data_IF_427475891540
#
_entry.id   IF_427475891540
#
_cell.length_a   1.000
_cell.length_b   1.000
_cell.length_c   1.000
_cell.angle_alpha   90.00
_cell.angle_beta   90.00
_cell.angle_gamma   90.00
#
_symmetry.space_group_name_H-M   'P 1'
#
loop_
_entity.id
_entity.type
_entity.pdbx_description
1 polymer ?
#
# COMPACT_ATOMS: atom_id res chain seq x y z
N UNK A 1 -17.47 -58.79 -34.70
CA UNK A 1 -17.58 -58.42 -32.57
C UNK A 1 -16.55 -57.53 -32.55
N UNK A 2 -16.44 -56.35 -32.43
CA UNK A 2 -15.21 -55.41 -32.27
C UNK A 2 -15.73 -54.58 -31.31
N UNK A 3 -14.85 -54.57 -30.52
CA UNK A 3 -15.16 -53.57 -29.52
C UNK A 3 -14.52 -52.40 -29.50
N UNK A 4 -15.00 -50.74 -29.49
CA UNK A 4 -14.17 -49.77 -30.15
C UNK A 4 -14.30 -49.07 -28.59
N UNK A 5 -13.23 -48.72 -28.14
CA UNK A 5 -12.86 -48.15 -26.89
C UNK A 5 -13.06 -46.86 -26.68
N UNK A 6 -13.98 -45.70 -26.51
CA UNK A 6 -13.69 -44.13 -26.96
C UNK A 6 -12.88 -43.75 -26.00
N UNK A 7 -11.66 -43.15 -26.23
CA UNK A 7 -10.58 -42.59 -25.41
C UNK A 7 -11.77 -41.01 -25.11
N UNK A 8 -12.01 -40.89 -23.78
CA UNK A 8 -12.21 -39.72 -23.58
C UNK A 8 -11.32 -38.37 -23.56
N UNK A 9 -11.07 -37.43 -24.41
CA UNK A 9 -10.22 -36.13 -24.31
C UNK A 9 -10.58 -35.62 -22.90
N UNK A 10 -9.68 -35.16 -22.22
CA UNK A 10 -9.66 -34.62 -20.60
C UNK A 10 -10.06 -32.75 -21.45
N UNK A 11 -11.51 -32.42 -20.80
CA UNK A 11 -11.78 -30.93 -21.12
C UNK A 11 -10.71 -30.36 -20.40
N UNK A 12 -9.89 -29.29 -21.17
CA UNK A 12 -9.00 -28.23 -20.85
C UNK A 12 -10.03 -27.02 -19.72
N UNK A 13 -9.89 -26.94 -18.70
CA UNK A 13 -10.39 -26.14 -18.11
C UNK A 13 -10.11 -24.86 -18.55
N UNK A 14 -10.80 -23.65 -19.33
CA UNK A 14 -10.58 -22.25 -19.76
C UNK A 14 -10.36 -21.40 -18.59
N UNK A 15 -9.40 -21.41 -18.36
CA UNK A 15 -9.13 -20.10 -17.62
C UNK A 15 -9.77 -19.06 -17.82
N UNK A 16 -11.01 -18.57 -17.69
CA UNK A 16 -11.51 -17.76 -17.89
C UNK A 16 -10.90 -15.97 -17.24
N UNK A 17 -10.29 -15.49 -18.52
CA UNK A 17 -9.30 -14.39 -17.51
C UNK A 17 -10.41 -13.80 -16.66
N UNK A 18 -10.03 -13.29 -15.44
CA UNK A 18 -10.78 -12.06 -14.71
C UNK A 18 -10.81 -11.16 -15.53
N UNK A 19 -12.09 -10.26 -15.90
CA UNK A 19 -12.19 -9.34 -16.48
C UNK A 19 -12.14 -8.73 -15.31
N UNK A 20 -11.04 -7.47 -15.10
CA UNK A 20 -10.89 -6.67 -14.34
C UNK A 20 -12.02 -5.39 -14.65
N UNK A 21 -13.05 -5.01 -13.81
CA UNK A 21 -13.81 -4.09 -14.09
C UNK A 21 -13.33 -2.99 -14.35
N UNK A 22 -14.36 -2.14 -15.06
CA UNK A 22 -13.92 -0.93 -15.71
C UNK A 22 -13.28 0.06 -14.28
N UNK A 23 -14.26 0.05 -13.53
CA UNK A 23 -13.66 0.84 -12.68
C UNK A 23 -12.29 0.90 -11.68
N UNK A 24 -12.05 -0.78 -11.46
CA UNK A 24 -10.87 -0.66 -11.09
C UNK A 24 -9.71 -0.56 -11.57
N UNK A 25 -9.86 -0.62 -13.52
CA UNK A 25 -8.87 -0.24 -14.09
C UNK A 25 -8.61 1.11 -13.98
N UNK A 26 -9.91 2.26 -14.24
CA UNK A 26 -9.64 3.26 -14.20
C UNK A 26 -8.43 3.67 -12.64
N UNK A 27 -8.55 3.06 -11.60
CA UNK A 27 -8.67 3.13 -9.96
C UNK A 27 -6.79 2.68 -10.50
N UNK A 28 -6.53 2.06 -10.81
CA UNK A 28 -4.83 1.36 -11.24
C UNK A 28 -4.20 2.43 -11.74
N UNK A 29 -4.87 3.12 -13.15
CA UNK A 29 -3.96 3.98 -13.96
C UNK A 29 -4.19 4.99 -13.20
N UNK A 30 -4.73 5.44 -12.51
CA UNK A 30 -4.81 6.86 -11.58
C UNK A 30 -3.82 6.64 -10.55
N UNK A 31 -3.62 5.35 -10.06
CA UNK A 31 -2.55 5.01 -9.07
C UNK A 31 -1.42 5.31 -9.47
N UNK A 32 -1.06 4.92 -10.58
CA UNK A 32 0.64 4.94 -11.52
C UNK A 32 0.87 6.37 -12.23
N UNK A 33 -0.62 7.13 -11.94
CA UNK A 33 -0.18 8.59 -13.00
C UNK A 33 0.03 9.40 -11.34
N UNK A 34 -0.49 8.96 -10.47
CA UNK A 34 -0.19 10.08 -8.99
C UNK A 34 1.52 10.00 -8.77
N UNK A 35 1.49 8.46 -8.69
CA UNK A 35 2.97 8.18 -8.31
C UNK A 35 4.10 8.83 -8.88
N UNK A 36 3.56 9.19 -10.79
CA UNK A 36 4.82 9.23 -11.53
C UNK A 36 4.81 10.85 -11.70
N UNK A 37 3.84 11.23 -11.50
CA UNK A 37 3.76 12.68 -11.99
C UNK A 37 2.82 13.52 -10.92
N UNK A 38 2.38 12.92 -9.91
CA UNK A 38 1.30 13.87 -8.46
C UNK A 38 0.07 13.71 -8.90
N UNK A 39 -0.39 13.87 -8.40
CA UNK A 39 -1.93 14.55 -7.77
C UNK A 39 -2.66 15.59 -8.57
N UNK A 40 -1.49 16.45 -8.61
CA UNK A 40 -2.31 18.05 -8.93
C UNK A 40 -1.82 17.77 -10.53
N UNK A 41 -1.24 17.15 -10.83
CA UNK A 41 -0.88 17.49 -12.26
C UNK A 41 -1.55 16.08 -13.24
N UNK A 42 -1.92 15.43 -13.04
CA UNK A 42 -3.14 14.74 -13.74
C UNK A 42 -4.30 15.02 -13.50
N UNK A 43 -4.77 14.97 -14.92
CA UNK A 43 -6.33 14.86 -15.44
C UNK A 43 -7.20 13.55 -15.74
N UNK A 44 -8.26 13.71 -15.04
CA UNK A 44 -9.31 12.85 -15.36
C UNK A 44 -9.66 11.95 -16.87
N UNK A 45 -9.29 13.16 -17.82
CA UNK A 45 -9.06 12.51 -19.21
C UNK A 45 -7.86 11.78 -19.39
N UNK A 46 -6.51 12.20 -18.67
CA UNK A 46 -5.24 11.28 -18.93
C UNK A 46 -5.86 9.93 -17.85
N UNK A 47 -6.16 10.03 -16.91
CA UNK A 47 -6.61 8.83 -16.48
C UNK A 47 -7.62 8.38 -17.15
N UNK A 48 -8.30 7.85 -17.79
CA UNK A 48 -9.31 7.96 -18.56
C UNK A 48 -8.42 7.23 -19.96
N UNK A 49 -7.54 8.21 -20.63
CA UNK A 49 -6.41 7.31 -21.88
C UNK A 49 -5.53 6.10 -21.47
N UNK A 50 -5.12 6.73 -20.15
CA UNK A 50 -4.23 5.61 -19.63
C UNK A 50 -5.14 3.80 -19.17
N UNK A 51 -6.25 4.46 -18.84
CA UNK A 51 -6.91 3.66 -18.74
C UNK A 51 -7.86 2.74 -20.16
N UNK A 52 -7.60 3.15 -20.97
CA UNK A 52 -7.51 2.52 -22.18
C UNK A 52 -9.26 2.64 -22.55
N UNK A 53 -10.18 4.02 -21.86
CA UNK A 53 -11.35 4.03 -21.98
C UNK A 53 -11.62 4.68 -23.25
N UNK A 54 -12.25 4.42 -24.14
CA UNK A 54 -12.66 5.38 -25.54
C UNK A 54 -13.56 6.34 -25.11
N UNK A 55 -14.64 6.40 -23.80
CA UNK A 55 -15.46 7.33 -23.70
C UNK A 55 -14.77 8.22 -22.43
N UNK A 56 -14.59 9.87 -22.70
CA UNK A 56 -14.15 10.39 -22.21
C UNK A 56 -14.46 10.98 -20.35
N UNK A 57 -16.30 10.36 -21.01
CA UNK A 57 -17.09 10.90 -19.79
C UNK A 57 -17.21 9.80 -18.84
N UNK A 58 -16.11 8.37 -19.01
CA UNK A 58 -16.09 6.71 -18.28
C UNK A 58 -15.98 7.37 -16.95
N UNK A 59 -15.00 7.94 -16.66
CA UNK A 59 -14.07 8.37 -15.37
C UNK A 59 -14.89 9.40 -14.48
N UNK A 60 -15.56 10.37 -15.11
CA UNK A 60 -16.59 11.09 -14.55
C UNK A 60 -17.73 10.43 -13.97
N UNK A 61 -18.03 9.53 -14.84
CA UNK A 61 -19.30 8.67 -14.73
C UNK A 61 -19.03 7.92 -13.49
N UNK A 62 -18.41 7.03 -13.11
CA UNK A 62 -17.81 6.45 -12.41
C UNK A 62 -17.40 7.45 -10.79
N UNK A 63 -16.73 8.04 -10.88
CA UNK A 63 -16.27 9.01 -10.12
C UNK A 63 -17.06 10.10 -9.79
N UNK A 64 -17.03 10.89 -10.77
CA UNK A 64 -18.11 12.09 -10.33
C UNK A 64 -17.06 13.06 -10.17
N UNK A 65 -15.95 13.22 -9.54
CA UNK A 65 -14.67 14.36 -9.86
C UNK A 65 -13.59 13.70 -9.14
N UNK A 66 -12.11 14.27 -8.91
CA UNK A 66 -10.92 13.40 -9.11
C UNK A 66 -10.84 13.34 -7.50
N UNK A 67 -11.60 14.53 -7.02
CA UNK A 67 -11.67 13.71 -4.91
C UNK A 67 -12.44 12.39 -4.99
N UNK A 68 -13.31 12.20 -5.63
CA UNK A 68 -14.25 11.42 -5.51
C UNK A 68 -13.19 10.09 -5.90
N UNK A 69 -12.39 9.89 -7.43
CA UNK A 69 -11.92 9.10 -7.86
C UNK A 69 -10.22 8.58 -6.88
N UNK A 70 -9.92 9.88 -5.72
CA UNK A 70 -8.44 9.32 -4.84
C UNK A 70 -9.54 8.98 -3.65
N UNK A 71 -10.55 8.90 -3.15
CA UNK A 71 -10.84 8.49 -2.20
C UNK A 71 -11.42 7.29 -2.10
N UNK A 72 -12.08 6.84 -3.56
CA UNK A 72 -12.17 5.63 -4.20
C UNK A 72 -10.97 4.51 -4.31
N UNK A 73 -9.73 5.37 -4.56
CA UNK A 73 -8.42 4.32 -4.61
C UNK A 73 -8.30 4.39 -3.17
N UNK A 74 -8.32 5.12 -2.11
CA UNK A 74 -8.24 4.78 -0.59
C UNK A 74 -8.69 3.88 -0.41
N UNK A 75 -10.15 3.59 -0.58
CA UNK A 75 -11.02 3.02 -0.25
C UNK A 75 -10.30 1.04 -0.80
N UNK A 76 -10.11 1.73 -1.71
CA UNK A 76 -9.46 0.09 -2.60
C UNK A 76 -8.04 -0.40 -1.83
N UNK A 77 -7.50 0.85 -1.48
CA UNK A 77 -6.02 0.00 -1.08
C UNK A 77 -6.09 -0.37 0.43
N UNK A 78 -6.53 1.38 1.03
CA UNK A 78 -6.31 1.66 3.08
C UNK A 78 -7.28 0.80 3.55
N UNK A 79 -8.56 0.31 2.92
CA UNK A 79 -9.53 -0.74 3.67
C UNK A 79 -8.95 -2.11 4.12
N UNK A 80 -8.19 -3.11 3.02
CA UNK A 80 -7.71 -3.71 3.20
C UNK A 80 -6.27 -3.63 4.54
N UNK A 81 -5.73 -2.73 3.68
CA UNK A 81 -4.30 -2.42 5.00
C UNK A 81 -4.79 -2.10 6.35
N UNK A 82 -5.99 -1.43 6.43
CA UNK A 82 -6.58 -1.09 7.49
C UNK A 82 -7.03 -2.60 8.91
N UNK A 83 -7.36 -3.54 7.62
CA UNK A 83 -8.23 -4.54 8.00
C UNK A 83 -7.01 -5.81 8.98
N UNK A 84 -6.21 -5.96 7.76
CA UNK A 84 -4.81 -6.43 8.15
C UNK A 84 -4.14 -6.00 9.28
N UNK A 85 -3.68 -4.82 9.04
CA UNK A 85 -3.10 -4.04 10.99
C UNK A 85 -3.99 -4.35 12.01
N UNK A 86 -5.42 -3.89 11.86
CA UNK A 86 -5.98 -4.07 12.79
C UNK A 86 -6.34 -6.05 13.48
N UNK A 87 -5.89 -6.82 12.41
CA UNK A 87 -5.59 -8.48 12.80
C UNK A 87 -4.44 -8.47 13.38
N UNK A 88 -3.69 -7.73 12.88
CA UNK A 88 -2.49 -8.11 13.62
C UNK A 88 -2.30 -7.57 14.81
N UNK A 89 -2.80 -6.76 15.20
CA UNK A 89 -2.84 -5.94 16.55
C UNK A 89 -3.54 -6.71 17.38
N UNK A 90 -4.80 -7.14 16.80
CA UNK A 90 -5.63 -8.04 17.79
C UNK A 90 -5.00 -9.42 18.17
N UNK A 91 -4.07 -10.14 17.51
CA UNK A 91 -3.07 -10.72 18.44
C UNK A 91 -1.88 -10.92 19.49
N UNK A 92 -2.06 -9.82 20.34
CA UNK A 92 -1.34 -9.52 20.92
C UNK A 92 -2.03 -8.76 22.30
N UNK A 93 -2.32 -8.70 23.11
CA UNK A 93 -3.12 -8.29 24.16
C UNK A 93 -2.03 -6.69 24.65
N UNK A 94 -0.55 -7.32 24.58
CA UNK A 94 -0.04 -6.29 24.96
C UNK A 94 1.17 -6.14 23.49
N UNK A 95 0.80 -5.42 22.72
CA UNK A 95 1.91 -5.57 21.72
C UNK A 95 3.25 -5.13 22.34
N UNK A 96 4.31 -6.01 21.51
CA UNK A 96 5.48 -5.19 21.94
C UNK A 96 6.60 -4.46 20.60
N UNK A 97 7.02 -3.84 20.53
CA UNK A 97 7.58 -2.59 19.64
C UNK A 97 7.93 -3.37 18.24
N UNK A 98 8.38 -5.21 18.66
CA UNK A 98 8.45 -6.02 17.40
C UNK A 98 6.83 -5.90 16.95
N UNK A 99 6.27 -6.21 17.34
CA UNK A 99 4.35 -6.60 17.12
C UNK A 99 4.17 -5.21 16.29
N UNK A 100 4.01 -4.18 17.19
CA UNK A 100 3.90 -2.91 16.65
C UNK A 100 4.58 -2.67 15.47
N UNK A 101 6.05 -3.03 14.97
CA UNK A 101 6.73 -2.71 14.16
C UNK A 101 5.77 -3.77 13.16
N UNK A 102 5.28 -4.43 13.06
CA UNK A 102 4.97 -5.98 11.96
C UNK A 102 3.76 -5.22 11.81
N UNK A 103 2.93 -4.55 12.51
CA UNK A 103 1.48 -4.61 12.46
C UNK A 103 1.49 -2.97 11.33
N UNK A 104 2.38 -2.09 12.22
CA UNK A 104 2.63 -1.07 10.92
C UNK A 104 2.99 -0.98 9.37
N UNK A 105 4.57 -2.07 9.44
CA UNK A 105 5.38 -2.24 8.08
C UNK A 105 4.37 -3.69 7.16
N UNK A 106 4.31 -4.54 7.68
CA UNK A 106 3.72 -5.89 7.62
C UNK A 106 3.10 -5.41 6.19
N UNK A 107 1.70 -4.65 6.66
CA UNK A 107 0.36 -4.93 5.59
C UNK A 107 0.90 -4.32 4.38
N UNK A 108 1.42 -2.62 4.26
CA UNK A 108 1.80 -2.49 3.02
C UNK A 108 3.14 -2.97 2.33
N UNK A 109 3.82 -3.51 2.83
CA UNK A 109 5.07 -4.48 2.59
C UNK A 109 4.65 -5.64 2.00
N UNK A 110 3.54 -6.64 2.08
CA UNK A 110 2.45 -7.47 1.27
C UNK A 110 2.54 -7.06 0.07
N UNK A 111 1.71 -5.97 0.28
CA UNK A 111 0.70 -5.01 -0.99
C UNK A 111 1.68 -4.93 -2.61
N UNK A 112 3.25 -4.48 -1.75
CA UNK A 112 4.71 -3.94 -2.93
C UNK A 112 4.62 -5.72 -3.23
N UNK A 113 5.08 -6.25 -2.54
CA UNK A 113 5.64 -8.05 -2.47
C UNK A 113 4.38 -8.86 -3.66
N UNK A 114 3.51 -8.43 -3.23
CA UNK A 114 2.57 -9.64 -4.24
C UNK A 114 1.82 -8.85 -5.52
N UNK A 115 2.18 -7.91 -5.68
CA UNK A 115 1.62 -7.01 -6.34
C UNK A 115 3.09 -7.24 -8.03
N UNK A 116 4.08 -8.01 -7.33
CA UNK A 116 5.37 -8.06 -8.42
C UNK A 116 5.60 -7.11 -9.06
N UNK A 117 5.54 -5.86 -8.55
CA UNK A 117 5.27 -4.66 -9.51
C UNK A 117 4.58 -4.25 -10.30
N UNK A 118 2.99 -5.02 -10.15
CA UNK A 118 1.60 -4.14 -10.92
C UNK A 118 1.02 -3.24 -9.74
N UNK A 119 1.78 -2.96 -8.57
CA UNK A 119 1.06 -1.78 -8.23
C UNK A 119 2.33 -0.16 -8.00
N UNK A 120 1.41 0.73 -7.63
CA UNK A 120 2.22 2.09 -7.84
C UNK A 120 1.87 2.79 -6.24
N UNK A 121 1.32 2.22 -5.33
CA UNK A 121 0.75 2.52 -4.06
C UNK A 121 1.24 2.82 -3.20
N UNK A 122 2.83 2.13 -2.98
CA UNK A 122 3.74 3.00 -2.04
C UNK A 122 4.33 4.19 -2.66
N UNK A 123 4.64 4.22 -3.90
CA UNK A 123 5.00 5.17 -4.49
C UNK A 123 4.07 6.89 -4.25
N UNK A 124 2.86 5.97 -5.05
CA UNK A 124 1.61 7.13 -4.46
C UNK A 124 1.77 8.19 -2.89
N UNK A 125 2.11 6.96 -2.16
CA UNK A 125 1.81 7.26 -0.55
C UNK A 125 2.81 8.15 -0.24
N UNK A 126 4.04 7.84 -0.66
CA UNK A 126 5.77 8.46 -0.25
C UNK A 126 5.35 9.68 -0.86
N UNK A 127 4.55 9.90 -2.28
CA UNK A 127 5.14 11.06 -3.04
C UNK A 127 3.80 11.78 -2.29
N UNK A 128 2.69 11.72 -1.78
CA UNK A 128 1.41 12.33 -1.47
C UNK A 128 1.78 12.83 -0.38
N UNK A 129 2.53 11.63 0.80
CA UNK A 129 2.55 12.55 2.31
C UNK A 129 3.93 13.39 2.31
N UNK A 130 4.82 13.47 1.61
CA UNK A 130 5.83 14.45 1.23
C UNK A 130 5.30 16.08 0.90
N UNK A 131 4.62 16.27 0.84
CA UNK A 131 3.50 17.94 0.37
C UNK A 131 3.57 17.97 2.04
N UNK A 132 3.62 17.83 3.10
CA UNK A 132 3.16 18.54 4.18
C UNK A 132 1.77 18.43 5.15
N UNK A 133 1.37 18.94 5.68
CA UNK A 133 0.16 18.67 6.67
C UNK A 133 -0.84 19.39 6.11
N UNK A 134 -0.50 20.08 5.21
CA UNK A 134 -1.75 21.20 4.20
C UNK A 134 -2.57 19.83 3.17
N UNK A 135 -2.45 18.85 3.87
CA UNK A 135 -3.19 18.20 2.91
C UNK A 135 -3.56 16.62 3.74
N UNK A 136 -5.01 17.10 4.25
CA UNK A 136 -5.07 15.56 4.92
C UNK A 136 -6.43 15.24 3.78
N UNK A 137 -6.14 13.95 3.48
CA UNK A 137 -6.65 13.11 2.49
C UNK A 137 -7.85 11.75 2.82
N UNK A 138 -7.17 11.62 4.21
CA UNK A 138 -7.75 10.57 5.06
C UNK A 138 -9.00 11.10 5.93
N UNK A 139 -10.19 10.66 5.50
CA UNK A 139 -10.57 10.12 6.75
C UNK A 139 -10.66 9.26 7.73
N UNK A 140 -11.29 9.60 9.02
CA UNK A 140 -11.07 8.34 9.91
C UNK A 140 -11.38 6.57 9.86
N UNK A 141 -11.83 6.37 8.66
CA UNK A 141 -12.12 5.43 8.07
C UNK A 141 -10.81 4.70 7.50
N UNK A 142 -9.87 5.69 6.70
CA UNK A 142 -8.64 5.34 6.23
C UNK A 142 -7.20 5.33 7.00
N UNK A 143 -7.49 6.09 8.18
CA UNK A 143 -6.40 6.00 9.29
C UNK A 143 -6.20 5.68 10.30
N UNK A 144 -7.49 4.75 11.02
CA UNK A 144 -7.73 4.57 12.53
C UNK A 144 -6.54 3.52 12.86
N UNK A 145 -6.55 2.62 12.10
CA UNK A 145 -5.77 1.34 12.38
C UNK A 145 -4.01 1.89 12.21
N UNK A 146 -3.73 3.29 11.61
CA UNK A 146 -2.29 3.48 11.73
C UNK A 146 -1.92 4.61 12.94
N UNK A 147 -3.35 5.30 12.55
CA UNK A 147 -3.04 5.59 13.99
C UNK A 147 -2.82 4.93 15.46
N UNK A 148 -3.86 4.08 15.75
CA UNK A 148 -3.38 3.07 16.77
C UNK A 148 -2.32 2.53 17.13
N UNK A 149 -1.67 2.30 15.91
CA UNK A 149 0.03 1.42 15.85
C UNK A 149 0.87 2.89 16.41
N UNK A 150 0.46 3.43 15.72
CA UNK A 150 1.27 5.16 15.94
C UNK A 150 1.04 5.60 17.94
N UNK A 151 -0.18 5.24 18.15
CA UNK A 151 -0.17 5.75 19.27
C UNK A 151 0.20 4.77 20.24
N UNK A 152 0.10 3.43 20.34
CA UNK A 152 0.55 2.29 20.98
C UNK A 152 2.33 2.67 20.92
N UNK A 153 3.08 2.60 19.72
CA UNK A 153 4.51 2.98 19.70
C UNK A 153 4.69 4.18 21.00
N UNK A 154 4.16 5.30 20.75
CA UNK A 154 3.98 6.46 21.68
C UNK A 154 4.01 5.86 23.32
N UNK A 155 2.73 5.07 23.52
CA UNK A 155 3.15 4.44 24.50
C UNK A 155 4.39 3.70 25.18
N UNK A 156 4.83 3.05 24.57
CA UNK A 156 5.86 2.67 24.33
C UNK A 156 7.58 3.42 24.80
N UNK A 157 7.33 5.09 24.16
CA UNK A 157 8.66 5.94 24.20
C UNK A 157 7.97 6.53 25.64
N UNK A 158 7.18 6.65 26.90
CA UNK A 158 6.72 7.52 28.20
C UNK A 158 7.87 8.06 28.65
N UNK A 159 9.23 7.30 28.83
CA UNK A 159 10.66 7.71 29.12
C UNK A 159 11.20 8.95 27.84
N UNK A 160 10.56 9.35 26.98
CA UNK A 160 11.31 10.25 26.13
C UNK A 160 10.54 11.46 26.37
N UNK A 161 11.09 12.65 25.62
CA UNK A 161 10.88 13.66 25.58
C UNK A 161 9.99 14.01 24.42
N UNK A 162 8.56 14.40 24.41
CA UNK A 162 7.66 14.64 23.60
C UNK A 162 8.40 15.13 22.05
N UNK A 163 8.90 15.79 22.00
CA UNK A 163 9.52 16.57 20.74
C UNK A 163 10.35 15.31 20.08
N UNK A 164 11.08 14.93 21.43
CA UNK A 164 12.24 13.38 20.52
C UNK A 164 11.58 12.49 20.17
N UNK A 165 10.18 11.87 20.85
CA UNK A 165 8.79 11.03 20.77
C UNK A 165 8.56 10.99 19.34
N UNK A 166 7.92 12.55 19.14
CA UNK A 166 7.05 12.70 17.73
C UNK A 166 8.49 12.45 16.78
N UNK A 167 9.99 13.47 16.29
CA UNK A 167 10.20 13.11 15.67
C UNK A 167 10.82 11.74 15.20
N UNK A 168 10.75 10.89 16.44
CA UNK A 168 11.38 9.50 15.90
C UNK A 168 9.98 8.43 14.98
N UNK A 169 8.83 8.90 15.51
CA UNK A 169 7.52 8.26 14.49
C UNK A 169 7.59 8.79 13.55
N UNK A 170 7.92 10.46 13.05
CA UNK A 170 8.13 10.94 11.96
C UNK A 170 8.81 10.25 11.48
N UNK A 171 10.23 10.26 11.56
CA UNK A 171 11.24 9.44 10.77
C UNK A 171 10.99 7.79 10.33
N UNK A 172 10.37 7.34 11.62
CA UNK A 172 9.36 5.65 11.25
C UNK A 172 8.50 5.89 9.81
N UNK A 173 7.73 7.12 10.25
CA UNK A 173 6.83 7.41 9.02
C UNK A 173 7.53 7.74 7.45
N UNK A 174 8.67 8.14 7.64
CA UNK A 174 9.55 8.38 6.08
C UNK A 174 10.10 7.19 6.01
N UNK A 175 10.92 6.40 6.92
CA UNK A 175 11.60 5.59 6.53
C UNK A 175 10.92 4.69 5.70
N UNK A 176 9.80 4.27 6.35
CA UNK A 176 8.78 2.97 5.86
C UNK A 176 8.39 3.16 4.85
N UNK A 177 7.44 4.16 4.18
CA UNK A 177 6.81 4.72 3.13
C UNK A 177 8.21 4.87 1.80
N UNK A 178 9.60 5.83 2.67
CA UNK A 178 10.28 5.51 1.19
C UNK A 178 10.83 4.66 0.97
N UNK A 179 11.20 3.59 1.89
CA UNK A 179 11.75 1.74 1.59
C UNK A 179 10.91 1.33 0.69
N UNK A 180 9.71 1.33 1.31
CA UNK A 180 8.67 0.32 0.63
C UNK A 180 7.94 1.05 -0.90
N UNK A 181 8.61 2.39 -1.11
CA UNK A 181 8.17 3.33 -2.22
C UNK A 181 9.56 2.74 -3.18
N UNK A 182 10.44 2.76 -2.98
CA UNK A 182 11.96 2.80 -3.56
C UNK A 182 11.87 0.75 -3.48
N UNK A 183 11.79 -0.23 -3.22
CA UNK A 183 11.20 -1.51 -3.14
C UNK A 183 10.23 -1.82 -4.38
N UNK A 184 9.34 -0.92 -4.39
CA UNK A 184 7.90 -1.20 -5.35
C UNK A 184 8.47 -0.68 -6.81
N UNK A 185 9.49 0.47 -6.79
CA UNK A 185 10.01 1.03 -7.98
C UNK A 185 11.08 -0.28 -7.89
N UNK A 186 11.70 -0.90 -7.59
CA UNK A 186 12.79 -2.17 -8.07
C UNK A 186 12.46 -3.08 -8.38
N UNK A 187 11.09 -3.33 -8.06
CA UNK A 187 10.43 -4.85 -8.59
C UNK A 187 9.51 -4.50 -9.69
N UNK A 188 9.07 -3.19 -10.09
CA UNK A 188 8.64 -2.63 -11.23
C UNK A 188 9.81 -2.92 -12.25
N UNK A 189 10.92 -2.35 -12.18
CA UNK A 189 11.96 -2.62 -13.19
C UNK A 189 13.02 -3.54 -13.42
N UNK A 190 12.52 -5.04 -12.37
CA UNK A 190 13.61 -5.85 -12.62
C UNK A 190 14.52 -6.13 -11.54
N UNK A 191 14.62 -5.00 -10.88
CA UNK A 191 16.08 -4.66 -10.41
C UNK A 191 16.12 -5.42 -9.09
N UNK A 192 15.15 -5.89 -8.48
CA UNK A 192 14.75 -6.41 -7.15
C UNK A 192 13.79 -7.73 -7.64
N UNK A 193 14.49 -8.95 -6.76
CA UNK A 193 13.45 -10.56 -6.75
C UNK A 193 13.14 -10.70 -5.12
N UNK A 194 12.05 -11.84 -5.14
CA UNK A 194 11.60 -12.23 -4.16
C UNK A 194 12.20 -12.30 -2.87
N UNK A 195 13.53 -12.36 -3.14
CA UNK A 195 14.33 -12.65 -1.82
C UNK A 195 15.20 -11.62 -1.51
N UNK A 196 15.54 -10.70 -1.87
CA UNK A 196 15.74 -9.16 -1.64
C UNK A 196 14.33 -8.16 -1.54
N UNK A 197 13.75 -8.38 -1.65
CA UNK A 197 12.34 -7.75 -1.61
C UNK A 197 11.93 -7.85 0.33
N UNK A 198 12.32 -9.74 0.56
CA UNK A 198 11.58 -10.13 1.55
C UNK A 198 13.47 -9.58 2.50
N UNK A 199 14.50 -9.25 2.04
CA UNK A 199 15.26 -8.97 3.02
C UNK A 199 15.57 -7.53 3.57
N UNK A 200 14.86 -6.49 2.37
CA UNK A 200 14.40 -5.29 2.63
C UNK A 200 13.66 -5.06 3.45
N UNK A 201 12.45 -5.83 3.83
CA UNK A 201 11.05 -5.94 4.64
C UNK A 201 11.73 -6.24 6.22
N UNK A 202 12.69 -7.15 5.56
CA UNK A 202 12.95 -7.67 7.12
C UNK A 202 14.26 -6.58 7.99
N UNK A 203 14.78 -6.11 7.28
CA UNK A 203 16.50 -5.08 7.44
C UNK A 203 15.26 -3.82 8.26
N UNK A 204 13.94 -3.39 7.34
CA UNK A 204 13.01 -2.19 7.65
C UNK A 204 12.46 -2.63 8.82
N UNK A 205 11.85 -3.69 9.06
CA UNK A 205 11.16 -4.02 11.05
C UNK A 205 12.35 -3.59 11.61
N UNK A 206 13.70 -4.42 11.66
CA UNK A 206 14.89 -4.07 12.97
C UNK A 206 14.84 -2.42 12.68
N UNK A 207 15.11 -2.05 12.04
CA UNK A 207 15.20 -0.86 11.50
C UNK A 207 14.13 0.26 12.40
N UNK A 208 13.35 -0.08 12.43
CA UNK A 208 12.06 0.66 12.79
C UNK A 208 12.26 0.26 14.25
N UNK A 209 12.26 -0.87 14.95
CA UNK A 209 12.16 -1.31 16.67
C UNK A 209 13.66 -0.36 17.09
N UNK A 210 14.29 -0.45 16.07
CA UNK A 210 15.99 0.35 16.48
C UNK A 210 15.62 1.94 16.87
N UNK A 211 15.37 2.67 15.67
CA UNK A 211 14.72 4.15 15.82
C UNK A 211 13.78 4.26 17.50
N UNK A 212 12.77 3.51 17.34
CA UNK A 212 11.65 3.48 18.55
C UNK A 212 12.60 3.33 20.02
N UNK A 213 13.55 2.07 19.86
CA UNK A 213 14.03 1.30 20.92
C UNK A 213 15.45 2.27 21.71
N UNK A 214 16.03 2.88 20.90
CA UNK A 214 17.05 3.55 21.06
C UNK A 214 16.84 4.73 22.20
N UNK A 215 18.50 4.67 23.19
CA UNK A 215 18.50 5.39 24.25
C UNK A 215 18.12 7.11 23.95
N UNK A 216 17.71 7.63 24.80
CA UNK A 216 17.69 9.01 24.70
C UNK A 216 18.72 9.79 25.06
N UNK A 217 19.92 9.14 24.48
CA UNK A 217 21.40 9.69 24.92
C UNK A 217 21.73 10.95 24.01
N UNK A 218 21.61 11.93 24.10
CA UNK A 218 22.49 12.91 22.90
C UNK A 218 22.86 13.53 23.90
#
# INVERSE_FOLDING_TARGET
>A
MTDAAEHGRPTDKEHTPVTTDARTTILLAAERLFAERGVEFVSLRQIGERAGQRNNSAVQYHFGTKEGLIRALYDLRLVPLQEERSRLLATHESPSLPDLADAYVTPLADLVIDSRGDSAYARFIDRYLGRGRDFEPFDDRHSHSSQEVRRLMASHLSGVPDDVREERLRLVQVMVTRSLADLEQRLEDGNADAAEAHLTVEVLLRAVVDVLGGSATC
#
